data_IF_214271492907
#
_entry.id   IF_214271492907
#
_cell.length_a   1.000
_cell.length_b   1.000
_cell.length_c   1.000
_cell.angle_alpha   90.00
_cell.angle_beta   90.00
_cell.angle_gamma   90.00
#
_symmetry.space_group_name_H-M   'P 1'
#
loop_
_entity.id
_entity.type
_entity.pdbx_description
1 polymer ?
#
# COMPACT_ATOMS: atom_id res chain seq x y z
N UNK A 1 -7.15 15.64 -4.34
CA UNK A 1 -6.01 14.45 -4.92
C UNK A 1 -5.47 14.59 -5.87
N UNK A 2 -4.28 13.51 -5.73
CA UNK A 2 -3.23 12.99 -6.57
C UNK A 2 -3.73 12.61 -7.87
N UNK A 3 -3.65 13.37 -9.03
CA UNK A 3 -3.72 13.02 -10.22
C UNK A 3 -2.60 11.73 -10.64
N UNK A 4 -3.18 10.61 -11.22
CA UNK A 4 -2.44 9.74 -11.21
C UNK A 4 -2.65 9.18 -12.95
N UNK A 5 -1.38 9.49 -13.46
CA UNK A 5 -0.99 9.18 -14.69
C UNK A 5 -1.89 7.72 -15.39
N UNK A 6 -1.99 7.75 -17.00
CA UNK A 6 -2.41 6.12 -17.31
C UNK A 6 -1.61 5.21 -16.77
N UNK A 7 -0.37 5.91 -16.89
CA UNK A 7 1.19 4.71 -16.49
C UNK A 7 0.77 4.32 -15.02
N UNK A 8 0.67 5.07 -14.39
CA UNK A 8 0.51 5.06 -12.83
C UNK A 8 -0.93 4.13 -12.55
N UNK A 9 -1.88 4.41 -13.16
CA UNK A 9 -2.71 3.78 -12.84
C UNK A 9 -3.08 2.34 -13.78
N UNK A 10 -2.17 1.53 -14.85
CA UNK A 10 -1.83 0.60 -15.49
C UNK A 10 -0.94 -0.11 -14.23
N UNK A 11 0.03 0.47 -13.33
CA UNK A 11 1.08 -0.68 -12.85
C UNK A 11 -0.36 -0.62 -11.04
N UNK A 12 -1.09 0.35 -10.88
CA UNK A 12 -2.17 -0.26 -10.07
C UNK A 12 -3.12 -1.11 -10.59
N UNK A 13 -3.37 -1.32 -12.06
CA UNK A 13 -4.58 -2.19 -12.90
C UNK A 13 -4.34 -3.35 -11.95
N UNK A 14 -3.48 -4.20 -11.39
CA UNK A 14 -3.70 -5.62 -10.26
C UNK A 14 -4.37 -5.65 -9.67
N UNK A 15 -4.69 -4.20 -8.48
CA UNK A 15 -5.35 -4.03 -7.40
C UNK A 15 -7.16 -4.05 -8.03
N UNK A 16 -7.17 -4.04 -9.27
CA UNK A 16 -8.80 -4.19 -9.80
C UNK A 16 -9.35 -5.46 -9.12
N UNK A 17 -8.32 -6.98 -9.52
CA UNK A 17 -9.18 -8.17 -9.15
C UNK A 17 -9.09 -8.20 -7.65
N UNK A 18 -7.99 -7.42 -7.15
CA UNK A 18 -8.02 -7.88 -5.65
C UNK A 18 -8.67 -7.38 -4.38
N UNK A 19 -9.10 -6.07 -5.20
CA UNK A 19 -10.01 -5.10 -4.12
C UNK A 19 -11.38 -6.11 -4.06
N UNK A 20 -12.07 -6.57 -4.82
CA UNK A 20 -13.06 -6.63 -4.40
C UNK A 20 -13.54 -8.05 -3.28
N UNK A 21 -12.10 -9.02 -3.77
CA UNK A 21 -11.64 -10.27 -2.55
C UNK A 21 -11.37 -9.38 -1.30
N UNK A 22 -10.26 -8.84 -0.99
CA UNK A 22 -10.53 -8.05 -0.05
C UNK A 22 -11.15 -7.35 0.85
N UNK A 23 -12.32 -7.14 0.26
CA UNK A 23 -13.37 -6.02 0.58
C UNK A 23 -14.28 -7.74 1.17
N UNK A 24 -14.44 -8.83 0.41
CA UNK A 24 -15.25 -9.85 0.57
C UNK A 24 -14.80 -10.35 2.25
N UNK A 25 -13.07 -10.64 2.16
CA UNK A 25 -12.81 -11.28 3.20
C UNK A 25 -13.02 -10.33 4.24
N UNK A 26 -13.07 -8.81 4.01
CA UNK A 26 -13.32 -8.00 5.41
C UNK A 26 -14.72 -8.33 5.52
N UNK A 27 -15.38 -8.54 4.72
CA UNK A 27 -17.28 -8.84 5.01
C UNK A 27 -17.38 -9.52 5.74
N UNK A 28 -16.60 -10.88 5.90
CA UNK A 28 -16.67 -12.40 5.88
C UNK A 28 -16.12 -12.32 7.56
N UNK A 29 -14.92 -11.18 8.08
CA UNK A 29 -14.26 -11.22 9.17
C UNK A 29 -13.51 -12.18 8.94
N UNK A 30 -12.72 -12.28 7.89
CA UNK A 30 -11.79 -13.55 7.52
C UNK A 30 -9.96 -12.42 7.65
N UNK A 31 -9.69 -11.95 9.21
CA UNK A 31 -8.66 -11.30 8.65
C UNK A 31 -7.52 -11.88 8.23
N UNK A 32 -7.28 -13.19 8.16
CA UNK A 32 -5.75 -13.79 7.79
C UNK A 32 -6.03 -13.83 6.16
N UNK A 33 -7.11 -13.81 5.62
CA UNK A 33 -7.32 -13.85 3.91
C UNK A 33 -7.01 -12.09 3.59
N UNK A 34 -7.63 -11.21 4.16
CA UNK A 34 -7.47 -9.97 4.03
C UNK A 34 -6.43 -9.30 3.91
N UNK A 35 -5.69 -9.63 5.07
CA UNK A 35 -4.30 -9.49 5.27
C UNK A 35 -3.18 -9.96 4.26
N UNK A 36 -3.55 -11.17 3.81
CA UNK A 36 -3.01 -11.83 2.91
C UNK A 36 -2.91 -11.87 1.31
N UNK A 37 -4.64 -11.16 1.49
CA UNK A 37 -4.81 -9.90 -0.15
C UNK A 37 -4.37 -8.76 -0.26
N UNK A 38 -4.21 -8.21 0.81
CA UNK A 38 -3.62 -6.59 1.06
C UNK A 38 -2.39 -6.54 1.00
N UNK A 39 -1.41 -7.55 1.05
CA UNK A 39 0.08 -7.73 0.97
C UNK A 39 0.12 -7.69 -0.51
N UNK A 40 -0.31 -8.60 -1.46
CA UNK A 40 -0.30 -8.83 -3.06
C UNK A 40 -0.77 -7.01 -3.51
N UNK A 41 -1.34 -6.20 -2.79
CA UNK A 41 -1.53 -4.97 -3.29
C UNK A 41 -0.64 -3.51 -3.64
N UNK A 42 -0.93 -2.74 -4.84
CA UNK A 42 0.50 -2.19 -4.71
C UNK A 42 -0.05 -0.68 -4.86
N UNK A 43 0.33 -0.09 -3.45
CA UNK A 43 0.01 0.86 -2.88
C UNK A 43 0.72 2.02 -3.50
N UNK A 44 0.03 3.28 -3.79
CA UNK A 44 0.16 4.84 -4.34
C UNK A 44 1.18 5.05 -2.94
N UNK A 45 1.97 5.43 -3.35
CA UNK A 45 4.07 6.06 -2.21
C UNK A 45 3.03 6.99 -1.10
N UNK A 46 2.04 7.78 -1.68
CA UNK A 46 1.55 9.02 -0.82
C UNK A 46 0.83 7.78 0.53
N UNK A 47 -0.10 7.38 0.17
CA UNK A 47 -0.54 6.11 0.48
C UNK A 47 -0.02 5.09 2.03
N UNK A 48 1.30 4.97 1.11
CA UNK A 48 2.13 4.45 2.11
C UNK A 48 2.72 5.62 3.01
N UNK A 49 3.25 6.56 2.58
CA UNK A 49 3.70 7.44 3.35
C UNK A 49 2.60 7.82 4.43
N UNK A 50 1.20 8.02 4.45
CA UNK A 50 0.20 8.52 5.13
C UNK A 50 0.01 6.85 6.33
N UNK A 51 0.34 5.74 5.70
CA UNK A 51 0.07 4.80 6.50
C UNK A 51 1.21 4.59 8.18
N UNK A 52 2.67 4.59 7.17
CA UNK A 52 3.97 5.43 7.92
C UNK A 52 3.45 6.19 8.97
N UNK A 53 3.04 7.55 8.80
CA UNK A 53 2.95 8.38 9.87
C UNK A 53 1.67 8.38 10.96
N UNK A 54 0.17 7.65 10.34
CA UNK A 54 -0.36 6.61 11.62
C UNK A 54 -0.01 6.13 12.19
N UNK A 55 0.85 4.81 11.68
CA UNK A 55 1.06 3.59 12.12
C UNK A 55 2.36 3.56 13.07
N UNK A 56 3.32 4.84 11.96
CA UNK A 56 4.85 4.01 12.55
C UNK A 56 5.25 3.14 11.56
N UNK A 57 6.94 3.19 11.40
CA UNK A 57 7.71 2.64 10.35
C UNK A 57 7.54 1.17 10.65
N UNK A 58 7.51 0.14 11.69
CA UNK A 58 7.77 -1.07 12.62
C UNK A 58 6.40 -1.47 11.83
N UNK A 59 5.30 -0.72 12.33
CA UNK A 59 3.85 -1.55 12.05
C UNK A 59 3.78 -2.01 10.78
N UNK A 60 4.59 -0.94 9.97
CA UNK A 60 4.38 -0.87 7.81
C UNK A 60 4.75 -2.37 7.57
N UNK A 61 6.59 -2.80 8.40
CA UNK A 61 7.51 -3.48 8.22
C UNK A 61 6.41 -4.94 8.55
N UNK A 62 6.24 -4.67 10.00
CA UNK A 62 5.19 -5.96 10.19
C UNK A 62 3.89 -6.23 9.67
N UNK A 63 2.97 -5.32 8.41
CA UNK A 63 2.23 -5.47 7.36
C UNK A 63 2.33 -6.57 6.30
N UNK A 64 4.24 -6.12 5.88
CA UNK A 64 4.45 -6.72 5.09
C UNK A 64 3.82 -6.45 3.62
N UNK A 65 3.64 -5.10 3.55
CA UNK A 65 3.09 -4.41 2.32
C UNK A 65 4.35 -4.22 1.35
N UNK A 66 4.16 -4.20 0.17
CA UNK A 66 4.86 -3.82 -1.61
C UNK A 66 4.82 -2.20 -0.78
N UNK A 67 6.22 -2.09 -0.87
CA UNK A 67 6.51 -0.55 -0.95
C UNK A 67 7.40 -0.32 -2.00
N UNK A 68 7.29 -0.64 -3.26
CA UNK A 68 8.02 -0.50 -4.32
C UNK A 68 7.77 1.25 -4.72
N UNK A 69 6.54 1.04 -5.08
CA UNK A 69 6.04 3.01 -5.18
C UNK A 69 6.67 3.87 -4.39
N UNK A 70 6.55 3.62 -2.90
CA UNK A 70 7.13 4.51 -2.10
C UNK A 70 9.12 4.55 -2.52
N UNK A 71 9.55 2.98 -2.59
CA UNK A 71 10.85 3.20 -2.96
C UNK A 71 11.30 3.75 -3.95
N UNK A 72 10.28 4.35 -5.17
CA UNK A 72 10.90 4.38 -6.48
C UNK A 72 10.36 6.33 -5.97
N UNK A 73 9.14 6.63 -5.51
CA UNK A 73 9.29 8.00 -5.38
C UNK A 73 10.16 8.64 -4.12
N UNK A 74 10.44 8.23 -3.01
CA UNK A 74 10.67 8.75 -2.00
C UNK A 74 12.43 8.40 -1.84
N UNK A 75 12.82 7.24 -2.22
CA UNK A 75 14.19 6.51 -2.25
C UNK A 75 13.95 5.64 -1.35
N UNK A 76 14.59 4.39 -1.33
CA UNK A 76 14.89 3.25 -0.68
C UNK A 76 15.43 3.88 0.90
N UNK A 77 15.21 3.27 1.98
CA UNK A 77 15.32 3.71 3.33
C UNK A 77 14.13 5.40 4.16
N UNK A 78 12.73 5.39 3.01
CA UNK A 78 12.05 6.24 3.24
C UNK A 78 11.27 5.82 4.91
N UNK A 79 11.52 4.19 5.21
CA UNK A 79 10.46 3.93 6.40
C UNK A 79 11.61 4.32 7.58
N UNK A 80 12.93 5.23 7.47
CA UNK A 80 13.67 5.23 8.53
C UNK A 80 14.33 6.99 8.50
N UNK A 81 13.47 7.54 8.14
CA UNK A 81 13.19 9.01 7.32
C UNK A 81 12.56 9.77 7.50
N UNK A 82 12.43 10.76 8.09
CA UNK A 82 11.62 12.06 7.80
C UNK A 82 11.24 12.24 6.32
N UNK A 83 10.38 12.19 5.45
CA UNK A 83 9.96 12.61 4.01
C UNK A 83 8.83 13.41 3.95
N UNK A 84 9.42 14.39 3.31
CA UNK A 84 7.99 15.49 3.33
C UNK A 84 7.09 15.02 1.66
N UNK A 85 5.68 15.25 2.22
CA UNK A 85 4.88 14.80 1.00
C UNK A 85 4.63 15.87 0.06
#
# INVERSE_FOLDING_TARGET
MAEYSETDLNRFAQNDELLPLVLDAARRGDEAEEDRLMRQMIYPAESLLWLKDFLGADQVRAMGLRTDEADRQFGKGWLDRHVDA
#
